data_IF_850752002481
#
_entry.id   IF_850752002481
#
_cell.length_a   1.000
_cell.length_b   1.000
_cell.length_c   1.000
_cell.angle_alpha   90.00
_cell.angle_beta   90.00
_cell.angle_gamma   90.00
#
_symmetry.space_group_name_H-M   'P 1'
#
loop_
_entity.id
_entity.type
_entity.pdbx_description
1 polymer ?
#
# COMPACT_ATOMS: atom_id res chain seq x y z
N UNK A 1 11.19 -6.16 -6.51
CA UNK A 1 11.82 -6.50 -5.25
C UNK A 1 13.51 -6.19 -5.58
N UNK A 2 13.49 -6.87 -6.79
CA UNK A 2 15.18 -7.11 -7.28
C UNK A 2 15.69 -5.80 -7.46
N UNK A 3 14.36 -4.87 -8.47
CA UNK A 3 15.48 -3.43 -8.63
C UNK A 3 15.37 -2.15 -7.73
N UNK A 4 14.54 -2.87 -6.59
CA UNK A 4 14.67 -1.40 -5.40
C UNK A 4 15.72 -2.02 -4.51
N UNK A 5 16.24 -3.16 -4.49
CA UNK A 5 17.58 -3.63 -3.62
C UNK A 5 18.53 -3.46 -4.35
N UNK A 6 18.72 -3.33 -5.60
CA UNK A 6 19.61 -3.09 -6.32
C UNK A 6 20.17 -1.38 -6.39
N UNK A 7 19.14 -0.39 -6.73
CA UNK A 7 18.95 0.97 -6.01
C UNK A 7 19.30 0.95 -5.05
N UNK A 8 18.69 0.72 -3.65
CA UNK A 8 18.88 0.76 -2.25
C UNK A 8 20.84 0.24 -2.00
N UNK A 9 21.49 -0.58 -2.29
CA UNK A 9 22.86 -1.02 -2.46
C UNK A 9 23.65 0.13 -3.11
N UNK A 10 23.00 0.36 -4.39
CA UNK A 10 23.89 1.29 -5.08
C UNK A 10 24.23 2.98 -4.53
N UNK A 11 22.92 3.27 -4.37
CA UNK A 11 22.84 4.74 -3.48
C UNK A 11 24.50 4.44 -1.95
N UNK A 12 24.49 3.39 -1.49
CA UNK A 12 25.81 2.85 -0.65
C UNK A 12 26.81 2.48 -1.41
N UNK A 13 27.08 2.83 -2.79
CA UNK A 13 28.31 2.13 -3.09
C UNK A 13 28.20 0.24 -3.30
N UNK A 14 27.36 0.15 -3.07
CA UNK A 14 27.43 -1.51 -2.94
C UNK A 14 26.69 -2.44 -4.55
N UNK A 15 27.15 -3.31 -5.09
CA UNK A 15 26.46 -3.86 -5.82
C UNK A 15 25.85 -5.08 -5.51
N UNK A 16 24.70 -5.49 -6.50
CA UNK A 16 24.40 -6.53 -6.21
C UNK A 16 24.65 -7.96 -6.77
N UNK A 17 25.70 -7.88 -7.62
CA UNK A 17 26.52 -8.97 -7.91
C UNK A 17 27.84 -9.38 -6.69
N UNK A 18 27.76 -8.33 -5.52
CA UNK A 18 28.37 -8.51 -3.99
C UNK A 18 27.71 -9.69 -3.55
N UNK A 19 26.65 -9.86 -3.34
CA UNK A 19 26.24 -10.88 -2.62
C UNK A 19 26.69 -12.07 -2.26
N UNK A 20 26.65 -12.73 -1.90
CA UNK A 20 27.30 -14.01 -1.27
C UNK A 20 28.39 -14.28 -1.28
N UNK A 21 29.63 -13.20 -1.46
CA UNK A 21 30.55 -12.72 -1.59
C UNK A 21 31.37 -12.58 -0.35
N UNK A 22 33.10 -12.17 -0.39
CA UNK A 22 33.93 -11.74 0.45
C UNK A 22 33.64 -10.42 0.91
N UNK A 23 32.74 -9.91 -0.22
CA UNK A 23 32.38 -8.19 -0.28
C UNK A 23 31.21 -8.15 0.50
N UNK A 24 29.82 -8.93 0.08
CA UNK A 24 29.19 -9.11 1.18
C UNK A 24 28.03 -10.29 1.40
N UNK A 25 28.26 -10.84 2.69
CA UNK A 25 27.70 -11.88 3.33
C UNK A 25 25.84 -11.54 2.92
N UNK A 26 25.38 -12.89 3.18
CA UNK A 26 24.13 -12.89 3.32
C UNK A 26 23.58 -12.26 4.84
N UNK A 27 24.19 -12.13 6.03
CA UNK A 27 23.99 -11.61 7.46
C UNK A 27 24.21 -10.46 7.00
N UNK A 28 25.30 -9.77 5.99
CA UNK A 28 24.78 -8.13 6.18
C UNK A 28 24.15 -7.67 5.15
N UNK A 29 23.72 -8.35 4.34
CA UNK A 29 22.73 -8.41 3.34
C UNK A 29 20.84 -8.66 4.44
N UNK A 30 20.80 -9.59 5.13
CA UNK A 30 19.51 -9.56 6.05
C UNK A 30 19.54 -8.30 7.16
N UNK A 31 20.74 -7.82 7.53
CA UNK A 31 20.79 -6.68 8.81
C UNK A 31 20.57 -5.52 7.55
N UNK A 32 21.19 -5.15 6.36
CA UNK A 32 20.79 -3.71 5.65
C UNK A 32 19.20 -3.91 5.14
N UNK A 33 18.52 -5.13 4.80
CA UNK A 33 17.08 -5.20 5.17
C UNK A 33 16.05 -4.67 6.07
N UNK A 34 16.94 -5.39 7.07
CA UNK A 34 15.49 -5.00 8.90
C UNK A 34 15.66 -4.11 9.13
N UNK A 35 17.36 -2.83 8.43
CA UNK A 35 17.41 -2.17 9.24
C UNK A 35 17.52 -1.09 8.06
N UNK A 36 16.53 -1.19 6.65
CA UNK A 36 16.71 -0.34 5.68
C UNK A 36 15.77 1.04 6.01
N UNK A 37 16.36 2.18 6.05
CA UNK A 37 15.58 3.28 6.32
C UNK A 37 14.33 4.10 5.71
N UNK A 38 13.82 4.58 6.46
CA UNK A 38 11.89 4.70 5.70
C UNK A 38 12.07 4.93 4.49
N UNK A 39 12.81 5.94 4.13
CA UNK A 39 12.87 6.42 2.28
C UNK A 39 13.48 5.45 1.44
N UNK A 40 13.88 4.35 1.97
CA UNK A 40 14.46 2.86 0.89
C UNK A 40 13.42 2.73 -0.24
N UNK A 41 13.75 2.75 -1.09
CA UNK A 41 13.20 1.77 -2.25
C UNK A 41 12.31 0.38 -1.94
N UNK A 42 12.90 -0.56 -1.02
CA UNK A 42 12.73 -1.87 -0.54
C UNK A 42 11.77 -1.58 0.65
N UNK A 43 11.56 -0.55 1.33
CA UNK A 43 10.69 -0.20 2.25
C UNK A 43 9.38 0.57 1.29
N UNK A 44 9.83 1.59 0.76
CA UNK A 44 8.29 1.85 -0.15
C UNK A 44 7.56 0.99 -1.01
N UNK A 45 8.52 -0.49 -1.06
CA UNK A 45 7.56 -1.53 -1.91
C UNK A 45 6.99 -2.24 -0.81
N UNK A 46 7.02 -2.28 0.50
CA UNK A 46 5.95 -2.64 1.32
C UNK A 46 4.98 -1.56 2.06
N UNK A 47 5.50 -0.19 1.92
CA UNK A 47 4.65 0.82 2.48
C UNK A 47 5.19 1.98 1.78
N UNK A 48 4.09 2.22 0.47
CA UNK A 48 4.66 3.86 -0.20
C UNK A 48 4.62 4.93 0.10
N UNK A 49 3.99 4.90 2.08
CA UNK A 49 3.90 6.09 2.34
C UNK A 49 5.25 6.16 4.04
N UNK A 50 5.85 5.12 3.75
CA UNK A 50 7.26 4.81 4.75
C UNK A 50 8.16 6.44 4.87
N UNK A 51 7.92 7.07 3.90
CA UNK A 51 9.05 7.94 3.69
C UNK A 51 8.63 9.20 4.51
N UNK A 52 7.44 9.36 4.37
CA UNK A 52 6.46 10.10 4.89
C UNK A 52 5.90 10.02 6.77
N UNK A 53 5.89 8.75 7.20
CA UNK A 53 5.62 8.39 8.41
C UNK A 53 7.11 8.47 9.51
N UNK A 54 7.67 9.03 9.09
CA UNK A 54 9.08 9.74 9.93
C UNK A 54 8.48 10.44 11.00
N UNK A 55 9.13 10.87 12.10
CA UNK A 55 8.69 11.54 13.22
C UNK A 55 8.73 13.29 12.35
N UNK A 56 10.10 13.58 11.55
CA UNK A 56 10.10 14.81 10.79
C UNK A 56 8.79 15.20 9.87
N UNK A 57 8.43 14.02 9.29
CA UNK A 57 6.95 14.46 8.38
C UNK A 57 6.19 14.20 8.97
N UNK A 58 5.46 13.75 10.27
CA UNK A 58 4.82 14.06 11.02
C UNK A 58 4.77 15.16 11.72
N UNK A 59 5.65 15.87 12.00
CA UNK A 59 5.84 16.91 12.86
C UNK A 59 5.21 18.25 11.84
N UNK A 60 5.58 18.14 10.41
CA UNK A 60 5.86 19.34 9.74
C UNK A 60 4.29 19.18 9.10
N UNK A 61 3.52 17.67 8.81
CA UNK A 61 2.21 17.50 8.38
C UNK A 61 0.85 18.31 9.21
N UNK A 62 1.75 18.13 10.98
CA UNK A 62 0.67 18.39 11.80
C UNK A 62 1.12 19.85 11.92
N UNK A 63 2.44 20.55 11.35
CA UNK A 63 2.44 22.34 11.62
C UNK A 63 1.61 22.37 10.02
N UNK A 64 1.96 21.71 8.75
CA UNK A 64 0.98 21.97 7.68
C UNK A 64 -0.62 22.36 8.00
N UNK A 65 -1.30 21.22 8.39
CA UNK A 65 -2.87 20.60 9.18
C UNK A 65 -3.27 22.06 9.73
N UNK A 66 -2.24 22.40 10.98
CA UNK A 66 -2.93 23.30 12.45
C UNK A 66 -3.05 24.78 11.48
N UNK A 67 -1.80 24.96 10.57
CA UNK A 67 -1.89 25.86 9.66
C UNK A 67 -2.97 26.34 8.75
N UNK A 68 -3.22 25.62 8.00
CA UNK A 68 -4.79 25.18 7.40
C UNK A 68 -5.62 25.07 7.76
N UNK A 69 -5.93 24.91 9.42
CA UNK A 69 -7.27 25.00 10.20
C UNK A 69 -7.14 26.10 10.63
N UNK A 70 -6.11 27.20 10.89
CA UNK A 70 -6.06 28.26 11.61
C UNK A 70 -6.38 29.33 10.44
N UNK A 71 -5.57 29.43 9.50
CA UNK A 71 -6.21 30.12 8.28
C UNK A 71 -7.77 29.95 7.78
N UNK A 72 -8.53 28.87 7.76
CA UNK A 72 -9.52 29.13 7.38
C UNK A 72 -10.66 29.15 8.66
N UNK A 73 -10.14 29.02 9.74
CA UNK A 73 -11.10 29.66 11.29
C UNK A 73 -10.92 31.45 11.31
N UNK A 74 -9.89 32.23 10.80
CA UNK A 74 -8.86 33.44 10.36
C UNK A 74 -9.92 34.18 9.20
N UNK A 75 -9.90 33.35 8.12
CA UNK A 75 -11.19 33.73 6.96
C UNK A 75 -12.57 33.35 7.26
N UNK A 76 -13.15 32.98 8.38
CA UNK A 76 -14.60 33.38 8.97
C UNK A 76 -15.09 31.68 8.77
N UNK A 77 -14.31 30.56 8.43
CA UNK A 77 -14.79 29.50 8.78
C UNK A 77 -15.92 29.26 7.88
N UNK A 78 -16.01 29.46 6.53
CA UNK A 78 -16.59 29.15 5.82
C UNK A 78 -16.17 28.15 4.79
N UNK A 79 -16.99 27.09 4.14
CA UNK A 79 -16.91 26.16 3.18
C UNK A 79 -16.20 24.87 3.69
N UNK A 80 -15.80 23.99 3.37
CA UNK A 80 -15.04 23.06 4.19
C UNK A 80 -14.30 22.96 4.93
N UNK A 81 -13.50 22.34 5.65
CA UNK A 81 -12.57 22.46 6.67
C UNK A 81 -11.37 21.82 5.70
N UNK A 82 -10.36 22.57 5.80
CA UNK A 82 -9.28 21.57 4.78
C UNK A 82 -8.83 20.24 5.91
N UNK A 83 -8.53 19.26 4.85
CA UNK A 83 -8.66 17.91 5.20
C UNK A 83 -7.31 17.56 5.53
N UNK A 84 -6.62 16.95 6.64
CA UNK A 84 -5.10 16.60 6.78
C UNK A 84 -4.86 15.78 5.68
N UNK A 85 -3.35 16.80 5.72
CA UNK A 85 -2.01 16.29 4.43
C UNK A 85 -2.03 14.73 4.24
N UNK A 86 -2.00 14.11 5.79
CA UNK A 86 -1.16 12.77 5.48
C UNK A 86 -2.40 12.01 4.91
N UNK A 87 -4.12 12.26 5.58
CA UNK A 87 -5.34 11.85 4.69
C UNK A 87 -5.38 11.78 3.05
N UNK A 88 -5.32 12.99 2.51
CA UNK A 88 -5.36 13.46 1.20
C UNK A 88 -3.97 12.40 0.36
N UNK A 89 -2.99 12.46 1.07
CA UNK A 89 -2.10 12.05 0.25
C UNK A 89 -2.46 10.66 0.29
N UNK A 90 -2.83 9.68 1.46
CA UNK A 90 -3.38 8.30 1.39
C UNK A 90 -4.53 8.05 0.51
N UNK A 91 -5.66 9.04 0.34
CA UNK A 91 -6.78 8.68 -1.06
C UNK A 91 -6.41 8.82 -1.84
N UNK A 92 -5.19 9.84 -2.37
CA UNK A 92 -4.83 9.62 -3.79
C UNK A 92 -3.56 8.41 -4.30
N UNK A 93 -2.96 7.71 -3.35
CA UNK A 93 -2.56 6.76 -3.51
C UNK A 93 -3.53 5.60 -3.30
N UNK A 94 -4.26 5.58 -3.06
CA UNK A 94 -5.82 4.22 -2.65
C UNK A 94 -6.05 4.75 -4.42
N UNK A 95 -6.41 5.95 -4.77
CA UNK A 95 -7.01 6.39 -6.21
C UNK A 95 -5.90 5.57 -6.91
N UNK A 96 -4.79 5.62 -6.76
CA UNK A 96 -3.74 5.49 -8.15
C UNK A 96 -3.59 3.45 -7.88
N UNK A 97 -3.89 2.76 -6.78
CA UNK A 97 -3.87 1.72 -6.81
C UNK A 97 -5.23 0.97 -7.25
N UNK A 98 -6.69 1.94 -7.38
CA UNK A 98 -8.14 1.85 -7.90
C UNK A 98 -7.95 1.53 -9.29
N UNK A 99 -7.62 2.96 -9.86
CA UNK A 99 -6.72 3.21 -11.24
C UNK A 99 -6.06 1.93 -12.15
N UNK A 100 -5.17 1.98 -11.01
CA UNK A 100 -4.05 0.58 -11.31
C UNK A 100 -4.90 -0.65 -11.76
N UNK A 101 -5.73 -0.83 -10.64
CA UNK A 101 -6.43 -2.76 -10.91
C UNK A 101 -7.72 -2.23 -11.67
N UNK A 102 -8.16 -1.04 -12.28
CA UNK A 102 -9.18 -0.79 -12.83
C UNK A 102 -9.07 -1.88 -14.55
N UNK A 103 -10.55 -2.46 -14.52
CA UNK A 103 -10.75 -3.34 -15.97
C UNK A 103 -9.92 -1.95 -17.01
N UNK A 104 -8.68 -2.77 -17.87
CA UNK A 104 -8.56 -2.40 -19.02
C UNK A 104 -10.23 -2.03 -20.57
N UNK A 105 -10.77 -2.56 -19.87
CA UNK A 105 -12.07 -2.33 -21.11
C UNK A 105 -13.04 -2.62 -20.71
N UNK A 106 -14.34 -2.59 -21.38
CA UNK A 106 -15.56 -3.19 -20.89
C UNK A 106 -15.67 -4.76 -21.29
N UNK A 107 -15.28 -5.24 -22.30
CA UNK A 107 -15.03 -6.80 -22.51
C UNK A 107 -14.30 -7.67 -21.07
N UNK A 108 -13.24 -6.88 -20.45
CA UNK A 108 -12.95 -7.54 -18.98
C UNK A 108 -13.49 -7.49 -18.41
N UNK A 109 -14.21 -5.96 -18.25
CA UNK A 109 -15.60 -5.78 -16.95
C UNK A 109 -16.63 -6.95 -16.92
N UNK A 110 -16.72 -7.11 -18.61
CA UNK A 110 -18.24 -8.58 -18.60
C UNK A 110 -17.52 -9.49 -18.47
N UNK A 111 -16.44 -10.25 -18.60
CA UNK A 111 -15.52 -11.40 -17.87
C UNK A 111 -15.80 -11.45 -16.79
N UNK A 112 -15.55 -10.67 -15.93
CA UNK A 112 -14.84 -10.60 -14.54
C UNK A 112 -16.47 -10.57 -13.86
N UNK A 113 -17.90 -9.95 -14.35
CA UNK A 113 -18.73 -10.37 -13.67
C UNK A 113 -18.77 -11.78 -13.73
N UNK A 114 -19.08 -11.88 -14.95
CA UNK A 114 -19.61 -13.66 -15.24
C UNK A 114 -19.02 -14.75 -14.52
N UNK A 115 -17.55 -14.20 -14.23
CA UNK A 115 -16.61 -15.43 -13.36
C UNK A 115 -17.06 -15.30 -11.86
N UNK A 116 -17.36 -14.06 -11.74
CA UNK A 116 -17.47 -13.55 -10.09
C UNK A 116 -19.40 -14.37 -9.78
N UNK A 117 -20.18 -14.16 -10.77
CA UNK A 117 -21.72 -14.83 -11.02
C UNK A 117 -21.70 -16.40 -11.00
N UNK A 118 -20.62 -16.61 -11.70
CA UNK A 118 -20.58 -18.69 -11.69
C UNK A 118 -20.05 -19.09 -10.23
N UNK A 119 -19.12 -18.23 -9.41
CA UNK A 119 -17.88 -17.90 -8.32
C UNK A 119 -19.70 -18.39 -7.11
N UNK A 120 -19.91 -17.52 -7.32
CA UNK A 120 -21.53 -16.98 -5.94
C UNK A 120 -22.24 -18.47 -6.56
N UNK A 121 -22.34 -18.59 -7.23
CA UNK A 121 -23.17 -20.01 -7.81
C UNK A 121 -22.98 -21.35 -7.25
N UNK A 122 -21.62 -21.61 -6.81
CA UNK A 122 -20.91 -22.48 -6.76
C UNK A 122 -20.69 -22.31 -5.04
N UNK A 123 -21.23 -21.36 -4.71
CA UNK A 123 -20.78 -21.00 -2.96
C UNK A 123 -22.37 -21.18 -2.61
N UNK A 124 -23.31 -21.06 -2.91
CA UNK A 124 -24.93 -21.21 -2.30
C UNK A 124 -24.59 -22.58 -2.78
N UNK A 125 -25.02 -23.22 -3.74
CA UNK A 125 -24.90 -24.57 -3.68
C UNK A 125 -23.94 -25.42 -2.93
N UNK A 126 -22.72 -24.89 -2.85
CA UNK A 126 -21.86 -25.33 -1.57
C UNK A 126 -22.77 -25.60 0.16
N UNK A 127 -22.83 -23.92 0.44
CA UNK A 127 -23.59 -23.61 1.66
C UNK A 127 -25.12 -24.47 1.70
N UNK A 128 -26.06 -24.53 0.29
CA UNK A 128 -27.39 -25.50 0.42
C UNK A 128 -26.67 -26.79 0.84
N UNK A 129 -25.73 -27.13 0.17
CA UNK A 129 -25.51 -28.73 0.67
C UNK A 129 -25.30 -28.86 2.12
N UNK A 130 -24.25 -28.09 3.08
CA UNK A 130 -23.51 -28.22 4.28
C UNK A 130 -25.10 -28.00 5.11
N UNK A 131 -26.13 -27.24 4.66
CA UNK A 131 -27.47 -26.94 5.91
C UNK A 131 -28.39 -28.30 5.26
N UNK A 132 -28.24 -29.02 4.22
CA UNK A 132 -29.01 -30.33 4.07
C UNK A 132 -28.11 -31.49 4.71
N UNK A 133 -27.30 -31.35 4.79
CA UNK A 133 -26.70 -32.74 5.72
C UNK A 133 -26.84 -32.68 7.13
N UNK A 134 -26.71 -31.17 7.86
CA UNK A 134 -26.71 -31.22 9.36
C UNK A 134 -28.03 -30.94 9.53
N UNK A 135 -29.28 -31.19 9.10
CA UNK A 135 -30.65 -31.60 9.04
C UNK A 135 -31.00 -32.89 9.16
N UNK A 136 -30.15 -34.27 8.66
CA UNK A 136 -30.10 -35.64 8.87
C UNK A 136 -29.66 -36.22 9.67
N UNK A 137 -29.05 -36.15 10.56
CA UNK A 137 -28.39 -36.74 11.70
C UNK A 137 -29.40 -36.44 13.00
N UNK A 138 -30.14 -38.04 12.94
CA UNK A 138 -31.04 -38.71 13.87
C UNK A 138 -30.42 -38.04 15.57
#
# INVERSE_FOLDING_TARGET
MEKALAFDLMERGRSIHDLGSIRMSWVELGAFIAHAPPDSAIRMLRDPLSAFRTAESTLLSTVVDTLAGANWQRGGGKGARPQPLMKRIQQELDRQKQDASAPASVAQMTSIREELAARRRKSVAATGMTRAVKNTKP
#
